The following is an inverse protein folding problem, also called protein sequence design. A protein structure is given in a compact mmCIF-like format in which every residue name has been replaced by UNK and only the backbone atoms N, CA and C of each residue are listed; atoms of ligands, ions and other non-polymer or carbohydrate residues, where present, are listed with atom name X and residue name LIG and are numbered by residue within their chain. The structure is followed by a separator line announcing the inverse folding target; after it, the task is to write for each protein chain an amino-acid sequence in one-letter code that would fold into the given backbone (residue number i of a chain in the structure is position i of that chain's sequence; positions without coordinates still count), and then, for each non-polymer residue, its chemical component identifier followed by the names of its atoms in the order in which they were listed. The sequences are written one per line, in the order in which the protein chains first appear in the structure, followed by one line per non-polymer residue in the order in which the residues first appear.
data_IF_299103821377
#
_entry.id   IF_299103821377
#
_cell.length_a   1.000
_cell.length_b   1.000
_cell.length_c   1.000
_cell.angle_alpha   90.00
_cell.angle_beta   90.00
_cell.angle_gamma   90.00
#
_symmetry.space_group_name_H-M   'P 1'
#
loop_
_entity.id
_entity.type
_entity.pdbx_description
1 polymer ?
#
# COMPACT_ATOMS: atom_id res chain seq x y z
N UNK A 1 -19.06 -27.56 45.32
CA UNK A 1 -19.67 -27.53 43.43
C UNK A 1 -18.30 -26.42 43.05
N UNK A 2 -17.80 -26.87 42.30
CA UNK A 2 -16.20 -26.17 42.22
C UNK A 2 -16.52 -24.85 40.75
N UNK A 3 -15.98 -24.38 40.90
CA UNK A 3 -15.54 -23.06 39.72
C UNK A 3 -15.07 -23.73 38.63
N UNK A 4 -15.08 -25.02 37.89
CA UNK A 4 -14.40 -25.16 36.90
C UNK A 4 -14.92 -24.66 35.89
N UNK A 5 -16.25 -24.70 35.66
CA UNK A 5 -17.46 -24.51 34.80
C UNK A 5 -16.76 -22.66 34.46
N UNK A 6 -16.43 -21.87 35.37
CA UNK A 6 -16.12 -20.36 35.26
C UNK A 6 -15.12 -20.19 34.86
N UNK A 7 -13.88 -20.96 35.00
CA UNK A 7 -12.46 -21.57 34.42
C UNK A 7 -12.24 -21.71 33.26
N UNK A 8 -12.84 -22.92 33.18
CA UNK A 8 -13.12 -23.36 31.07
C UNK A 8 -13.64 -22.04 30.35
N UNK A 9 -14.73 -21.42 30.64
CA UNK A 9 -15.42 -20.53 30.34
C UNK A 9 -14.17 -19.42 29.66
N UNK A 10 -13.14 -18.50 30.85
CA UNK A 10 -12.86 -17.71 30.95
C UNK A 10 -11.55 -18.44 30.04
N UNK A 11 -11.30 -19.47 29.71
CA UNK A 11 -9.80 -19.84 29.34
C UNK A 11 -10.41 -19.91 27.61
N UNK A 12 -11.49 -19.98 27.56
CA UNK A 12 -12.12 -19.93 25.95
C UNK A 12 -12.13 -19.00 25.51
N UNK A 13 -12.58 -17.87 26.25
CA UNK A 13 -12.68 -16.49 26.08
C UNK A 13 -11.49 -16.04 25.68
N UNK A 14 -10.76 -16.17 26.22
CA UNK A 14 -8.66 -15.76 26.51
C UNK A 14 -8.14 -16.47 25.11
N UNK A 15 -8.80 -17.64 24.86
CA UNK A 15 -8.41 -18.12 23.66
C UNK A 15 -8.53 -17.86 22.50
N UNK A 16 -10.26 -17.46 22.38
CA UNK A 16 -11.05 -16.98 21.58
C UNK A 16 -10.17 -15.44 21.29
N UNK A 17 -10.07 -14.78 21.99
CA UNK A 17 -9.57 -13.12 22.26
C UNK A 17 -8.05 -12.77 21.88
N UNK A 18 -7.29 -13.86 21.82
CA UNK A 18 -5.61 -13.94 21.41
C UNK A 18 -5.85 -14.46 20.01
N UNK A 19 -6.76 -15.48 19.20
CA UNK A 19 -6.59 -15.73 17.93
C UNK A 19 -7.30 -15.10 17.47
N UNK A 20 -8.24 -13.71 17.49
CA UNK A 20 -8.85 -13.01 16.74
C UNK A 20 -8.04 -11.66 16.89
N UNK A 21 -6.63 -11.77 16.61
CA UNK A 21 -5.81 -10.78 16.04
C UNK A 21 -6.80 -10.19 14.72
N UNK A 22 -7.78 -9.12 14.81
CA UNK A 22 -7.92 -8.43 13.59
C UNK A 22 -7.59 -8.26 12.56
N UNK A 23 -7.70 -9.10 11.44
CA UNK A 23 -6.43 -9.25 10.04
C UNK A 23 -5.97 -7.97 9.88
N UNK A 24 -7.09 -6.56 10.10
CA UNK A 24 -6.53 -5.51 10.32
C UNK A 24 -5.50 -5.06 10.79
N UNK A 25 -5.15 -5.39 12.15
CA UNK A 25 -3.79 -5.28 12.93
C UNK A 25 -2.54 -5.82 12.49
N UNK A 26 -3.09 -7.01 11.90
CA UNK A 26 -1.75 -7.53 10.75
C UNK A 26 -1.48 -6.97 9.16
N UNK A 27 -2.53 -6.15 8.62
CA UNK A 27 -2.19 -5.28 7.63
C UNK A 27 -1.57 -3.90 7.84
N UNK A 28 -2.10 -3.44 8.91
CA UNK A 28 -1.00 -1.99 9.68
C UNK A 28 0.30 -2.48 10.09
N UNK A 29 0.71 -1.21 9.75
CA UNK A 29 1.93 -0.53 9.79
C UNK A 29 2.84 -0.33 8.51
N UNK A 30 3.88 -0.62 8.59
CA UNK A 30 5.13 0.15 7.03
C UNK A 30 4.93 -0.91 6.15
N UNK A 31 5.03 -0.51 4.78
CA UNK A 31 5.26 -1.15 3.72
C UNK A 31 6.40 -0.56 2.56
N UNK A 32 7.16 -1.57 2.09
CA UNK A 32 7.86 -1.25 1.71
C UNK A 32 8.39 -1.98 0.51
N UNK A 33 8.96 -1.39 -1.00
CA UNK A 33 8.92 -1.86 -1.92
C UNK A 33 9.95 -1.82 -3.44
N UNK A 34 9.38 -2.25 -4.58
CA UNK A 34 10.07 -1.64 -5.56
C UNK A 34 8.90 -2.06 -7.15
N UNK A 35 9.12 -1.26 -8.30
CA UNK A 35 8.56 -1.66 -8.89
C UNK A 35 9.50 -2.04 -10.43
N UNK A 36 8.10 -1.91 -11.59
CA UNK A 36 8.78 -1.93 -12.59
C UNK A 36 7.71 -0.73 -13.63
N UNK A 37 8.36 0.25 -14.63
CA UNK A 37 7.37 0.32 -15.64
C UNK A 37 7.96 2.05 -15.72
N UNK A 38 7.65 2.89 -16.50
CA UNK A 38 8.38 4.02 -16.82
C UNK A 38 6.93 4.95 -17.13
N UNK A 39 7.01 6.27 -16.90
CA UNK A 39 5.86 7.38 -16.80
C UNK A 39 6.56 8.25 -17.95
N UNK A 40 6.05 8.87 -18.55
CA UNK A 40 6.70 10.06 -19.74
C UNK A 40 6.05 11.57 -19.63
N UNK A 41 5.99 12.29 -18.61
CA UNK A 41 5.96 13.04 -18.58
C UNK A 41 6.32 14.53 -19.00
N UNK A 42 5.33 15.61 -19.88
CA UNK A 42 5.66 16.28 -20.67
C UNK A 42 6.69 17.32 -20.81
N UNK A 43 7.61 17.16 -21.57
CA UNK A 43 9.30 17.94 -21.45
C UNK A 43 9.83 17.73 -20.01
N UNK A 44 9.70 16.58 -19.77
CA UNK A 44 10.21 15.95 -19.13
C UNK A 44 11.17 14.21 -19.41
N UNK A 45 12.20 13.98 -18.90
CA UNK A 45 12.97 12.46 -18.75
C UNK A 45 11.39 11.54 -18.54
N UNK A 46 11.79 10.55 -19.25
CA UNK A 46 11.11 9.17 -18.67
C UNK A 46 11.54 9.08 -16.94
N UNK A 47 10.56 9.13 -16.06
CA UNK A 47 10.28 8.87 -14.50
C UNK A 47 10.35 7.46 -14.31
N UNK A 48 10.58 6.90 -13.19
CA UNK A 48 10.16 5.86 -12.80
C UNK A 48 9.52 5.13 -11.88
N UNK A 49 8.44 5.44 -11.77
CA UNK A 49 7.22 5.39 -10.53
C UNK A 49 7.88 4.38 -9.74
N UNK A 50 7.47 4.31 -8.98
CA UNK A 50 7.52 2.87 -7.70
C UNK A 50 8.91 2.17 -7.58
N UNK A 51 10.02 2.70 -8.43
CA UNK A 51 11.38 2.21 -9.14
C UNK A 51 11.86 1.39 -6.87
N UNK A 52 11.57 2.67 -5.98
CA UNK A 52 11.56 2.46 -5.09
C UNK A 52 10.10 2.74 -3.92
N UNK A 53 10.02 2.49 -2.80
CA UNK A 53 8.86 2.79 -2.20
C UNK A 53 8.43 2.45 -1.03
N UNK A 54 8.23 3.12 -0.30
CA UNK A 54 7.43 3.12 1.39
C UNK A 54 6.30 3.55 1.60
N UNK A 55 4.87 2.75 2.25
CA UNK A 55 3.95 3.33 2.38
C UNK A 55 3.39 2.47 4.09
N UNK A 56 2.69 3.08 4.44
CA UNK A 56 1.64 3.10 5.81
C UNK A 56 0.34 2.51 5.68
N UNK A 57 -0.09 1.49 6.19
CA UNK A 57 -1.71 1.43 7.04
C UNK A 57 -1.24 1.89 8.22
N UNK A 58 -2.06 2.80 8.86
CA UNK A 58 -2.16 3.11 9.83
C UNK A 58 -3.39 2.10 10.75
N UNK A 59 -2.77 2.03 12.09
CA UNK A 59 -4.14 0.97 12.78
C UNK A 59 -5.19 1.62 12.90
N UNK A 60 -5.45 3.12 12.87
CA UNK A 60 -6.86 3.91 13.05
C UNK A 60 -7.79 3.73 11.61
N UNK A 61 -6.89 3.69 10.32
CA UNK A 61 -7.52 4.00 9.04
C UNK A 61 -7.29 2.90 8.28
N UNK A 62 -8.35 3.27 7.05
CA UNK A 62 -8.47 1.92 5.80
C UNK A 62 -7.82 2.66 5.08
N UNK A 63 -6.86 3.59 4.91
CA UNK A 63 -5.86 3.92 4.03
C UNK A 63 -4.54 3.70 4.04
N UNK A 64 -4.34 3.27 2.54
CA UNK A 64 -2.60 3.04 2.75
C UNK A 64 -1.61 4.28 1.87
N UNK A 65 -1.12 4.72 2.19
CA UNK A 65 -0.10 5.97 1.36
C UNK A 65 0.98 5.95 2.21
N UNK A 66 1.85 6.57 1.02
CA UNK A 66 2.96 7.04 1.16
C UNK A 66 3.98 7.27 0.11
N UNK A 67 5.57 7.36 -0.05
CA UNK A 67 5.71 7.89 -0.76
C UNK A 67 7.23 6.94 -1.97
N UNK A 68 6.69 7.31 -3.14
CA UNK A 68 7.83 6.65 -4.62
C UNK A 68 8.90 7.39 -4.67
N UNK A 69 10.66 6.87 -4.97
CA UNK A 69 11.36 7.67 -5.48
C UNK A 69 11.83 6.58 -6.62
N UNK A 70 12.83 7.60 -7.35
CA UNK A 70 13.86 6.54 -8.22
C UNK A 70 15.17 7.23 -8.51
N UNK A 71 15.70 6.80 -9.20
CA UNK A 71 17.78 6.65 -8.73
C UNK A 71 17.98 8.23 -9.66
N UNK A 72 16.86 8.97 -10.34
CA UNK A 72 17.36 10.15 -11.23
C UNK A 72 17.04 11.43 -9.90
N UNK A 73 16.25 10.62 -9.01
CA UNK A 73 16.36 11.80 -7.68
C UNK A 73 14.10 12.11 -8.10
N UNK A 74 13.46 11.48 -9.12
CA UNK A 74 12.36 11.77 -9.11
C UNK A 74 10.93 10.89 -8.26
N UNK A 75 10.31 11.71 -7.42
CA UNK A 75 9.63 11.19 -6.19
C UNK A 75 7.97 11.71 -6.40
N UNK A 76 7.55 10.88 -5.28
CA UNK A 76 5.75 11.36 -5.53
C UNK A 76 5.70 10.76 -4.33
N UNK A 77 4.01 10.77 -4.11
CA UNK A 77 3.63 10.68 -2.67
C UNK A 77 2.18 9.57 -4.00
N UNK A 78 1.72 8.39 -3.06
CA UNK A 78 0.63 7.93 -3.67
C UNK A 78 -0.42 7.51 -2.08
N UNK A 79 -1.60 7.75 -2.46
CA UNK A 79 -2.91 7.20 -1.44
C UNK A 79 -4.10 6.72 -2.27
N UNK A 80 -4.39 5.48 -1.36
CA UNK A 80 -5.38 4.44 -1.94
C UNK A 80 -6.38 4.47 -0.63
N UNK A 81 -7.48 3.89 -1.06
CA UNK A 81 -8.38 3.52 -0.02
C UNK A 81 -8.63 1.81 0.15
N UNK A 82 -8.57 0.69 1.13
CA UNK A 82 -8.74 -0.28 1.44
C UNK A 82 -10.17 -0.64 1.10
N UNK A 83 -10.42 -1.67 0.01
CA UNK A 83 -11.67 -1.69 -0.49
C UNK A 83 -12.57 -2.63 0.78
N UNK A 84 -13.52 -2.05 0.91
CA UNK A 84 -14.58 -2.84 2.22
C UNK A 84 -14.64 -4.41 2.13
N UNK A 85 -14.61 -5.13 0.83
CA UNK A 85 -15.12 -6.11 0.79
C UNK A 85 -13.51 -7.11 0.98
N UNK A 86 -12.91 -6.58 1.39
CA UNK A 86 -11.55 -7.33 1.76
C UNK A 86 -11.86 -9.00 2.51
N UNK A 87 -10.76 -10.00 2.34
CA UNK A 87 -10.83 -10.84 3.05
C UNK A 87 -10.05 -11.09 4.24
N UNK A 88 -10.08 -11.88 5.59
CA UNK A 88 -9.30 -12.09 6.39
C UNK A 88 -7.40 -12.19 5.57
N UNK A 89 -7.21 -13.13 4.67
CA UNK A 89 -6.31 -13.14 3.97
C UNK A 89 -5.60 -12.15 3.02
N UNK A 90 -6.48 -11.49 2.21
CA UNK A 90 -5.90 -10.74 1.04
C UNK A 90 -7.20 -9.21 1.71
N UNK A 91 -6.24 -8.37 1.89
CA UNK A 91 -6.86 -6.80 1.44
C UNK A 91 -6.54 -6.36 -0.43
N UNK A 92 -7.45 -5.35 -0.20
CA UNK A 92 -7.37 -4.92 -1.77
C UNK A 92 -6.88 -3.19 -1.54
N UNK A 93 -6.84 -2.49 -2.37
CA UNK A 93 -6.09 -1.41 -2.43
C UNK A 93 -6.43 -0.69 -3.68
N UNK A 94 -7.21 0.84 -3.98
CA UNK A 94 -6.78 1.13 -4.88
C UNK A 94 -7.02 2.39 -4.61
N UNK A 95 -6.06 3.41 -5.17
CA UNK A 95 -5.73 5.22 -5.32
C UNK A 95 -5.15 5.57 -6.38
N UNK A 96 -4.42 6.94 -6.14
CA UNK A 96 -3.30 7.89 -7.00
C UNK A 96 -2.43 7.42 -6.40
N UNK A 97 -1.34 7.69 -7.72
CA UNK A 97 0.09 8.35 -7.52
C UNK A 97 0.12 9.93 -7.91
N UNK A 98 1.29 10.15 -7.41
CA UNK A 98 1.10 11.93 -8.04
C UNK A 98 2.85 11.41 -8.42
N UNK A 99 3.23 13.00 -8.55
CA UNK A 99 4.64 13.13 -8.54
C UNK A 99 5.39 15.02 -8.90
N UNK A 100 6.16 14.94 -8.17
CA UNK A 100 6.47 16.02 -7.99
C UNK A 100 7.55 16.96 -8.81
N UNK A 101 7.08 17.77 -9.74
CA UNK A 101 7.72 18.30 -10.99
C UNK A 101 9.02 18.86 -10.44
N UNK A 102 10.20 18.70 -10.87
CA UNK A 102 11.29 19.59 -10.60
C UNK A 102 11.03 21.08 -10.90
N UNK A 103 10.53 20.94 -12.50
CA UNK A 103 10.29 21.99 -13.07
C UNK A 103 9.50 23.28 -13.31
N UNK A 104 8.01 22.42 -12.78
CA UNK A 104 7.27 23.45 -12.03
C UNK A 104 7.43 24.44 -10.94
N UNK A 105 6.60 25.66 -11.24
CA UNK A 105 6.42 26.75 -10.44
C UNK A 105 5.98 27.12 -9.27
N UNK A 106 4.89 25.58 -9.01
CA UNK A 106 3.80 25.49 -8.05
C UNK A 106 4.40 24.88 -7.30
N UNK A 107 5.37 23.96 -6.93
CA UNK A 107 5.79 22.74 -6.37
C UNK A 107 4.41 21.84 -5.40
N UNK A 108 3.34 21.94 -6.31
CA UNK A 108 1.99 20.99 -6.23
C UNK A 108 2.55 19.82 -7.15
N UNK A 109 2.57 18.54 -6.51
CA UNK A 109 2.46 17.14 -6.96
C UNK A 109 1.52 17.55 -8.11
N UNK A 110 1.46 16.47 -9.18
CA UNK A 110 0.73 16.35 -10.08
C UNK A 110 0.40 14.96 -10.05
N UNK A 111 -0.83 14.94 -10.13
CA UNK A 111 -1.56 13.40 -10.61
C UNK A 111 -0.54 12.40 -11.73
N UNK A 112 0.03 11.26 -11.36
CA UNK A 112 0.74 10.58 -11.99
C UNK A 112 -0.06 9.25 -12.91
N UNK A 113 -1.27 9.41 -11.96
CA UNK A 113 -2.20 8.47 -12.64
C UNK A 113 -2.86 7.34 -11.45
N UNK A 114 -3.24 6.20 -11.96
CA UNK A 114 -4.25 5.21 -10.72
C UNK A 114 -3.35 3.95 -10.49
N UNK A 115 -3.25 3.28 -9.19
CA UNK A 115 -2.77 2.10 -8.64
C UNK A 115 -4.20 1.08 -8.15
N UNK A 116 -3.49 0.36 -8.49
CA UNK A 116 -4.20 -1.32 -7.58
C UNK A 116 -3.05 -1.90 -6.50
N UNK A 117 -3.71 -2.61 -5.52
CA UNK A 117 -2.44 -3.08 -4.90
C UNK A 117 -3.25 -4.46 -4.12
N UNK A 118 -2.71 -5.42 -3.91
CA UNK A 118 -3.28 -6.81 -2.96
C UNK A 118 -2.43 -6.97 -2.15
N UNK A 119 -2.42 -6.92 -1.10
CA UNK A 119 -1.70 -7.08 0.26
C UNK A 119 -2.17 -8.77 0.51
N UNK A 120 -1.25 -9.01 0.48
CA UNK A 120 -1.58 -10.67 1.62
C UNK A 120 -0.82 -10.67 2.70
N UNK A 121 -1.90 -10.81 3.48
CA UNK A 121 -1.29 -10.58 5.12
C UNK A 121 -0.64 -11.67 5.59
N UNK A 122 -1.12 -13.06 5.58
CA UNK A 122 -0.37 -13.98 6.05
C UNK A 122 1.44 -14.16 5.70
N UNK A 123 1.17 -14.13 4.04
CA UNK A 123 2.99 -14.11 3.50
C UNK A 123 3.85 -12.55 4.11
N UNK A 124 3.03 -11.22 4.48
CA UNK A 124 3.82 -10.33 4.51
C UNK A 124 4.50 -9.35 3.61
N UNK A 125 3.59 -10.08 1.92
CA UNK A 125 3.82 -9.50 0.87
C UNK A 125 2.91 -8.81 0.36
N UNK A 126 3.21 -7.38 -0.89
CA UNK A 126 2.08 -7.45 -0.95
C UNK A 126 2.28 -7.15 -2.69
N UNK A 127 1.52 -7.17 -4.33
CA UNK A 127 1.76 -7.02 -5.11
C UNK A 127 0.45 -5.86 -5.91
N UNK A 128 1.23 -5.49 -6.93
CA UNK A 128 0.11 -4.03 -7.87
C UNK A 128 0.31 -3.98 -9.11
N UNK A 129 -0.36 -2.93 -9.37
CA UNK A 129 -0.29 -2.65 -11.04
C UNK A 129 -0.57 -1.18 -10.40
N UNK A 130 0.25 -0.11 -11.29
CA UNK A 130 -0.30 1.74 -11.54
C UNK A 130 -0.68 1.90 -13.17
N UNK A 131 -1.26 3.17 -13.50
CA UNK A 131 -0.90 3.26 -14.60
C UNK A 131 -0.90 4.94 -14.90
N UNK A 132 -0.19 5.75 -15.93
CA UNK A 132 -0.23 6.93 -16.30
C UNK A 132 -1.08 8.03 -16.85
N UNK A 133 -1.13 9.07 -16.43
CA UNK A 133 -2.18 9.54 -17.35
C UNK A 133 -1.23 10.33 -18.56
N UNK A 134 -0.02 10.16 -18.13
CA UNK A 134 0.87 10.79 -19.73
C UNK A 134 0.64 9.52 -20.76
N UNK A 135 1.04 10.00 -22.31
CA UNK A 135 0.89 8.85 -23.51
C UNK A 135 2.52 8.29 -23.30
N UNK A 136 2.12 6.67 -23.60
CA UNK A 136 3.02 6.58 -24.62
C UNK A 136 4.50 6.25 -24.97
N UNK A 137 5.35 6.14 -24.51
CA UNK A 137 5.73 4.38 -24.61
C UNK A 137 4.95 3.45 -23.41
N UNK A 138 4.91 3.66 -22.47
CA UNK A 138 3.86 2.86 -21.06
C UNK A 138 2.92 3.32 -20.46
N UNK A 139 1.81 2.76 -20.60
CA UNK A 139 0.99 3.73 -19.68
C UNK A 139 0.62 3.01 -18.37
N UNK A 140 1.48 1.75 -18.42
CA UNK A 140 1.77 0.86 -16.84
C UNK A 140 2.70 0.34 -16.32
N UNK A 141 2.26 -0.25 -14.89
CA UNK A 141 3.47 -0.69 -14.26
C UNK A 141 3.14 -1.73 -13.59
N UNK A 142 4.33 -2.37 -12.72
CA UNK A 142 3.68 -3.23 -11.89
C UNK A 142 4.96 -2.36 -10.48
N UNK A 143 4.06 -2.87 -8.94
CA UNK A 143 4.50 -2.79 -8.05
C UNK A 143 4.21 -3.93 -7.16
N UNK A 144 5.60 -3.97 -5.94
CA UNK A 144 5.56 -5.37 -5.14
C UNK A 144 6.68 -5.03 -4.05
N UNK A 145 5.84 -5.63 -2.83
CA UNK A 145 7.02 -5.08 -1.72
C UNK A 145 6.14 -6.16 -0.40
N UNK A 146 7.02 -5.92 0.63
CA UNK A 146 6.65 -6.30 1.96
C UNK A 146 6.28 -5.62 3.44
N UNK A 147 5.85 -5.96 4.24
CA UNK A 147 6.06 -5.57 5.33
C UNK A 147 7.07 -5.42 6.01
N UNK A 148 7.21 -4.36 6.53
CA UNK A 148 8.42 -3.92 7.21
C UNK A 148 7.94 -4.17 8.99
N UNK A 149 9.07 -5.29 9.61
CA UNK A 149 8.52 -5.47 10.58
C UNK A 149 7.63 -4.54 11.99
#
# INVERSE_FOLDING_TARGET
MHNYKKLILAALAVILLLGATPAFAQLAGTWEGTGRGEAYPPCHPPIHPWQNWIGEIPNSQDVFFGEWWDSDCNHGTFKGEIAPFSTPEEVYCEGEWTWYDPTGSSHQPIVGGKFKMTFYILEGRCEGTWTSIWPSPSEHGTMRGRKVH
#
